data_IF_621028628455
#
_entry.id   IF_621028628455
#
_cell.length_a   1.000
_cell.length_b   1.000
_cell.length_c   1.000
_cell.angle_alpha   90.00
_cell.angle_beta   90.00
_cell.angle_gamma   90.00
#
_symmetry.space_group_name_H-M   'P 1'
#
loop_
_entity.id
_entity.type
_entity.pdbx_description
1 polymer ?
#
# COMPACT_ATOMS: atom_id res chain seq x y z
N UNK A 1 -12.30 11.82 -25.97
CA UNK A 1 -10.63 11.81 -25.70
C UNK A 1 -10.02 10.49 -25.16
N UNK A 2 -9.18 9.56 -25.53
CA UNK A 2 -9.16 8.73 -23.95
C UNK A 2 -7.62 9.14 -23.32
N UNK A 3 -8.46 9.20 -22.04
CA UNK A 3 -7.37 9.65 -21.06
C UNK A 3 -5.61 9.52 -21.53
N UNK A 4 -4.59 9.73 -21.62
CA UNK A 4 -3.43 8.87 -21.89
C UNK A 4 -3.31 8.11 -20.96
N UNK A 5 -2.22 6.70 -20.84
CA UNK A 5 -2.14 6.08 -19.68
C UNK A 5 -1.26 7.03 -18.90
N UNK A 6 -1.72 7.25 -17.56
CA UNK A 6 -1.05 8.69 -16.91
C UNK A 6 0.89 7.88 -16.78
N UNK A 7 1.78 8.20 -17.33
CA UNK A 7 2.85 7.83 -17.23
C UNK A 7 3.79 8.14 -15.98
N UNK A 8 4.32 6.82 -15.11
CA UNK A 8 5.04 6.95 -13.99
C UNK A 8 6.02 7.97 -13.84
N UNK A 9 5.43 8.40 -12.21
CA UNK A 9 5.44 9.91 -11.98
C UNK A 9 6.60 9.99 -10.70
N UNK A 10 7.12 11.14 -10.25
CA UNK A 10 7.88 11.24 -9.02
C UNK A 10 6.59 11.16 -7.51
N UNK A 11 5.41 11.64 -8.14
CA UNK A 11 4.16 11.13 -7.18
C UNK A 11 3.92 9.85 -6.95
N UNK A 12 4.35 8.90 -7.72
CA UNK A 12 3.98 7.69 -7.80
C UNK A 12 4.91 6.84 -6.90
N UNK A 13 6.50 7.21 -7.05
CA UNK A 13 7.73 6.55 -6.31
C UNK A 13 7.23 7.16 -5.16
N UNK A 14 6.96 8.05 -5.15
CA UNK A 14 6.83 9.21 -3.37
C UNK A 14 5.63 8.09 -2.71
N UNK A 15 4.59 7.94 -2.93
CA UNK A 15 3.55 7.34 -2.62
C UNK A 15 3.23 5.85 -2.36
N UNK A 16 4.04 4.96 -3.14
CA UNK A 16 3.79 3.84 -3.09
C UNK A 16 4.84 2.82 -2.01
N UNK A 17 5.62 3.66 -1.29
CA UNK A 17 6.44 2.63 -0.14
C UNK A 17 5.24 2.89 1.12
N UNK A 18 4.30 3.69 1.28
CA UNK A 18 3.71 4.18 1.83
C UNK A 18 2.44 3.06 1.66
N UNK A 19 1.81 2.98 0.82
CA UNK A 19 0.87 2.39 0.51
C UNK A 19 0.97 0.78 0.81
N UNK A 20 2.39 0.28 0.33
CA UNK A 20 2.63 -1.15 1.05
C UNK A 20 2.73 -1.27 2.31
N UNK A 21 3.29 -0.11 3.18
CA UNK A 21 3.53 0.08 4.45
C UNK A 21 1.59 -0.10 4.84
N UNK A 22 0.39 0.34 4.48
CA UNK A 22 -0.33 0.27 5.02
C UNK A 22 -0.94 -1.12 4.85
N UNK A 23 -0.33 -2.02 3.68
CA UNK A 23 -0.52 -3.01 3.09
C UNK A 23 -0.47 -3.94 4.46
N UNK A 24 1.19 -3.91 4.93
CA UNK A 24 1.76 -4.64 5.44
C UNK A 24 1.47 -4.48 7.31
N UNK A 25 0.56 -3.11 7.26
CA UNK A 25 0.26 -2.98 9.03
C UNK A 25 -1.04 -3.38 8.69
N UNK A 26 -1.90 -4.07 7.74
CA UNK A 26 -2.97 -4.18 7.51
C UNK A 26 -3.92 -3.67 7.84
N UNK A 27 -3.62 -2.27 7.31
CA UNK A 27 -4.55 -1.30 7.18
C UNK A 27 -4.80 -0.57 5.78
N UNK A 28 -5.07 -1.75 4.85
CA UNK A 28 -5.51 -1.77 3.42
C UNK A 28 -6.84 -1.20 3.35
N UNK A 29 -7.85 -2.01 4.30
CA UNK A 29 -9.23 -1.43 4.13
C UNK A 29 -9.40 -0.28 4.31
N UNK A 30 -8.94 1.00 4.24
CA UNK A 30 -8.66 2.54 4.22
C UNK A 30 -9.18 2.66 2.89
N UNK A 31 -8.59 1.82 1.72
CA UNK A 31 -9.01 2.12 0.30
C UNK A 31 -9.94 1.17 -0.65
N UNK A 32 -10.86 0.17 0.82
CA UNK A 32 -12.39 -0.55 0.18
C UNK A 32 -12.98 0.40 -0.68
N UNK A 33 -13.34 1.34 -0.28
CA UNK A 33 -14.38 2.25 -1.17
C UNK A 33 -13.81 3.24 -2.53
N UNK A 34 -12.42 2.74 -2.89
CA UNK A 34 -11.74 3.25 -3.14
C UNK A 34 -10.66 2.69 -4.65
N UNK A 35 -11.98 2.18 -5.16
CA UNK A 35 -11.46 0.82 -6.09
C UNK A 35 -10.25 1.84 -7.73
N UNK A 36 -10.53 2.78 -7.64
CA UNK A 36 -8.99 3.58 -8.22
C UNK A 36 -7.62 3.64 -7.85
N UNK A 37 -7.75 3.32 -6.62
CA UNK A 37 -6.39 3.34 -5.49
C UNK A 37 -5.92 1.53 -5.48
N UNK A 38 -6.37 0.87 -5.71
CA UNK A 38 -6.02 -0.83 -5.44
C UNK A 38 -6.38 -0.71 -7.08
N UNK A 39 -6.36 -0.61 -8.37
CA UNK A 39 -6.59 -0.74 -9.73
C UNK A 39 -5.05 -0.01 -9.43
N UNK A 40 -4.24 1.28 -9.15
CA UNK A 40 -3.16 2.14 -9.03
C UNK A 40 -2.32 1.01 -8.48
N UNK A 41 -2.60 0.36 -7.35
CA UNK A 41 -1.44 -0.27 -6.66
C UNK A 41 -1.38 -1.53 -7.13
N UNK A 42 -2.13 -2.12 -7.72
CA UNK A 42 -1.81 -3.23 -8.76
C UNK A 42 -0.78 -3.15 -9.65
N UNK A 43 -1.33 -1.65 -10.81
CA UNK A 43 -0.44 -1.60 -11.36
C UNK A 43 1.27 -1.23 -10.92
N UNK A 44 0.87 -0.93 -9.89
CA UNK A 44 2.43 -0.55 -9.08
C UNK A 44 3.57 -1.51 -8.91
N UNK A 45 2.70 -2.53 -8.53
CA UNK A 45 3.69 -3.73 -8.09
C UNK A 45 3.56 -4.47 -8.96
N UNK A 46 3.10 -4.60 -10.18
CA UNK A 46 3.16 -5.16 -11.38
C UNK A 46 4.87 -4.58 -12.04
N UNK A 47 5.36 -3.45 -12.04
CA UNK A 47 6.75 -2.90 -12.62
C UNK A 47 7.34 -3.11 -11.78
N UNK A 48 8.48 -3.31 -13.21
CA UNK A 48 9.75 -4.18 -12.32
C UNK A 48 10.90 -3.21 -11.43
N UNK A 49 10.52 -2.14 -11.73
CA UNK A 49 11.18 -1.15 -10.56
C UNK A 49 11.07 -1.66 -9.25
N UNK A 50 9.76 -1.09 -9.11
CA UNK A 50 8.92 -1.33 -7.66
C UNK A 50 9.06 -2.60 -7.23
N UNK A 51 8.72 -3.73 -8.34
CA UNK A 51 9.00 -5.20 -7.85
C UNK A 51 10.64 -5.60 -7.06
N UNK A 52 11.20 -5.45 -7.99
CA UNK A 52 13.05 -5.01 -7.35
C UNK A 52 13.28 -4.27 -6.16
N UNK A 53 12.77 -3.16 -6.45
CA UNK A 53 13.73 -2.21 -5.11
C UNK A 53 12.49 -1.97 -3.98
N UNK A 54 11.68 -2.40 -4.39
CA UNK A 54 10.82 -2.32 -3.19
C UNK A 54 10.10 -3.66 -2.41
N UNK A 55 9.70 -4.46 -3.23
CA UNK A 55 9.06 -5.57 -3.00
C UNK A 55 10.38 -7.00 -2.63
N UNK A 56 11.37 -7.47 -3.23
CA UNK A 56 12.11 -7.94 -3.34
C UNK A 56 13.20 -7.65 -2.82
N UNK A 57 13.98 -6.66 -2.37
CA UNK A 57 14.66 -6.23 -1.43
C UNK A 57 14.37 -6.14 -0.01
N UNK A 58 12.91 -6.21 0.71
CA UNK A 58 12.92 -5.88 1.90
C UNK A 58 12.90 -7.61 2.25
N UNK A 59 13.54 -7.59 3.34
CA UNK A 59 14.48 -8.67 3.67
C UNK A 59 13.51 -9.64 4.55
N UNK A 60 13.85 -11.27 4.79
CA UNK A 60 12.91 -11.53 6.18
C UNK A 60 13.24 -10.66 7.39
N UNK A 61 14.23 -10.12 7.72
CA UNK A 61 14.29 -9.17 9.02
C UNK A 61 13.29 -7.71 8.79
N UNK A 62 13.20 -7.18 7.78
CA UNK A 62 12.38 -6.21 7.49
C UNK A 62 11.27 -6.53 7.32
N UNK A 63 10.61 -7.75 7.09
CA UNK A 63 9.71 -8.40 6.78
C UNK A 63 8.91 -8.44 8.49
N UNK A 64 9.75 -9.40 9.44
CA UNK A 64 9.56 -9.78 10.92
C UNK A 64 8.90 -8.94 11.49
N UNK A 65 8.65 -7.80 11.76
CA UNK A 65 7.81 -6.62 12.28
C UNK A 65 6.49 -6.72 12.08
N UNK A 66 6.13 -6.90 10.47
CA UNK A 66 4.60 -6.71 10.15
C UNK A 66 4.18 -8.49 10.12
N UNK A 67 5.26 -9.42 9.98
CA UNK A 67 4.91 -10.60 10.49
C UNK A 67 4.17 -11.09 11.52
N UNK A 68 4.76 -10.47 12.40
CA UNK A 68 4.68 -10.64 14.47
C UNK A 68 3.09 -9.82 14.57
N UNK A 69 2.60 -9.12 13.77
CA UNK A 69 1.08 -8.70 14.06
C UNK A 69 0.05 -9.55 14.33
N UNK A 70 -0.34 -9.84 15.49
CA UNK A 70 -1.16 -10.85 16.21
C UNK A 70 -2.51 -10.54 16.18
N UNK A 71 -2.78 -9.26 16.46
CA UNK A 71 -4.58 -8.21 16.72
C UNK A 71 -4.92 -7.93 14.75
N UNK A 72 -5.94 -8.25 14.50
CA UNK A 72 -6.17 -6.77 13.81
C UNK A 72 -6.43 -5.54 14.48
N UNK A 73 -5.80 -4.62 13.32
CA UNK A 73 -6.17 -3.44 14.04
C UNK A 73 -7.73 -2.60 13.86
N UNK A 74 -8.09 -2.97 13.01
CA UNK A 74 -9.16 -2.42 12.71
C UNK A 74 -10.46 -2.31 13.70
N UNK A 75 -10.83 -2.38 14.50
CA UNK A 75 -11.57 -2.27 15.89
C UNK A 75 -10.97 -1.05 16.20
N UNK A 76 -9.51 -0.75 16.58
CA UNK A 76 -9.10 0.94 17.50
C UNK A 76 -9.19 1.66 15.90
N UNK A 77 -9.34 1.15 14.81
CA UNK A 77 -9.15 2.45 13.83
C UNK A 77 -10.69 2.97 13.69
N UNK A 78 -11.59 1.64 13.73
CA UNK A 78 -12.59 1.92 13.36
C UNK A 78 -13.20 2.86 14.88
N UNK A 79 -12.67 2.86 16.03
CA UNK A 79 -13.09 3.47 17.37
C UNK A 79 -12.61 4.66 17.04
N UNK A 80 -11.43 5.66 16.40
CA UNK A 80 -10.75 6.50 16.13
C UNK A 80 -11.30 7.18 15.59
N UNK A 81 -12.30 6.58 13.95
CA UNK A 81 -12.66 7.02 12.97
C UNK A 81 -13.58 8.27 13.10
N UNK A 82 -14.49 7.73 14.38
CA UNK A 82 -15.52 8.42 15.05
C UNK A 82 -15.17 10.22 15.58
N UNK A 83 -13.95 9.88 16.26
CA UNK A 83 -13.59 10.87 17.46
C UNK A 83 -13.31 12.23 16.41
N UNK A 84 -13.26 12.28 15.01
CA UNK A 84 -12.76 13.29 13.94
C UNK A 84 -14.53 13.96 13.47
#
# INVERSE_FOLDING_TARGET
MARSRATFSLADAAVIPYILRLELLRLHRMWDRLPRIDAWYERMRSRASVKKELLERMGPEDRAPFEKLETDPWPKVEKLAWEC
#
